data_IF_372375999935
#
_entry.id   IF_372375999935
#
_cell.length_a   1.000
_cell.length_b   1.000
_cell.length_c   1.000
_cell.angle_alpha   90.00
_cell.angle_beta   90.00
_cell.angle_gamma   90.00
#
_symmetry.space_group_name_H-M   'P 1'
#
loop_
_entity.id
_entity.type
_entity.pdbx_description
1 polymer ?
#
# COMPACT_ATOMS: atom_id res chain seq x y z
N UNK A 1 -8.69 2.64 -25.49
CA UNK A 1 -9.24 4.13 -24.68
C UNK A 1 -9.57 3.98 -23.28
N UNK A 2 -8.35 4.36 -22.70
CA UNK A 2 -8.51 4.26 -21.37
C UNK A 2 -9.13 5.21 -20.60
N UNK A 3 -10.05 4.09 -19.74
CA UNK A 3 -10.97 5.03 -19.23
C UNK A 3 -10.50 6.25 -17.41
N UNK A 4 -11.22 7.13 -18.06
CA UNK A 4 -10.45 7.67 -17.00
C UNK A 4 -11.85 9.04 -16.07
N UNK A 5 -11.19 9.19 -14.99
CA UNK A 5 -12.49 9.99 -14.21
C UNK A 5 -11.93 11.42 -14.07
N UNK A 6 -12.81 12.38 -13.62
CA UNK A 6 -12.24 13.91 -13.14
C UNK A 6 -13.52 13.95 -12.15
N UNK A 7 -12.80 13.92 -10.56
CA UNK A 7 -13.26 14.43 -9.55
C UNK A 7 -13.82 15.93 -9.83
N UNK A 8 -14.87 16.99 -8.93
CA UNK A 8 -15.28 17.83 -9.38
C UNK A 8 -15.25 19.01 -8.53
N UNK A 9 -13.89 18.37 -6.93
CA UNK A 9 -13.23 19.11 -6.27
C UNK A 9 -10.95 18.82 -6.58
N UNK A 10 -10.91 19.85 -6.33
CA UNK A 10 -9.21 19.63 -5.79
C UNK A 10 -8.70 18.98 -4.35
N UNK A 11 -7.95 17.95 -4.69
CA UNK A 11 -7.53 17.27 -3.55
C UNK A 11 -6.80 17.96 -2.86
N UNK A 12 -6.31 18.57 -2.60
CA UNK A 12 -5.59 19.60 -1.92
C UNK A 12 -6.45 20.37 -0.87
N UNK A 13 -7.29 21.06 -1.52
CA UNK A 13 -8.51 21.64 -0.82
C UNK A 13 -9.10 20.48 0.38
N UNK A 14 -9.64 19.66 -0.21
CA UNK A 14 -10.24 18.55 -0.20
C UNK A 14 -9.37 17.73 1.83
N UNK A 15 -8.17 17.44 1.33
CA UNK A 15 -7.60 16.89 2.25
C UNK A 15 -6.97 18.19 3.40
N UNK A 16 -7.15 19.69 2.80
CA UNK A 16 -6.73 20.45 4.13
C UNK A 16 -7.83 20.94 4.86
N UNK A 17 -9.59 20.78 4.75
CA UNK A 17 -10.37 20.03 5.24
C UNK A 17 -10.36 19.16 5.89
N UNK A 18 -10.19 17.77 5.49
CA UNK A 18 -10.37 16.80 5.98
C UNK A 18 -9.42 16.85 7.22
N UNK A 19 -8.32 17.33 7.50
CA UNK A 19 -6.85 17.38 7.77
C UNK A 19 -6.49 15.71 8.83
N UNK A 20 -7.16 15.53 10.02
CA UNK A 20 -6.21 14.49 10.19
C UNK A 20 -7.43 13.39 11.02
N UNK A 21 -8.63 13.65 10.04
CA UNK A 21 -9.61 12.51 10.26
C UNK A 21 -9.43 11.05 9.84
N UNK A 22 -9.85 10.18 10.59
CA UNK A 22 -9.59 8.24 9.95
C UNK A 22 -9.93 7.57 9.28
N UNK A 23 -10.83 8.67 8.79
CA UNK A 23 -12.70 7.39 7.72
C UNK A 23 -13.47 7.40 8.52
N UNK A 24 -13.28 7.02 10.10
CA UNK A 24 -14.34 6.97 10.78
C UNK A 24 -15.37 7.39 11.88
N UNK A 25 -15.40 8.96 11.78
CA UNK A 25 -16.47 9.54 12.15
C UNK A 25 -17.57 9.47 10.84
N UNK A 26 -18.20 9.17 11.06
CA UNK A 26 -19.19 9.13 10.02
C UNK A 26 -20.48 10.32 9.79
N UNK A 27 -20.68 11.12 10.87
CA UNK A 27 -20.84 12.64 10.33
C UNK A 27 -19.69 14.07 9.71
N UNK A 28 -18.60 13.18 10.26
CA UNK A 28 -17.40 14.06 9.37
C UNK A 28 -17.14 13.43 8.15
N UNK A 29 -17.56 12.32 7.58
CA UNK A 29 -17.91 12.33 5.95
C UNK A 29 -18.60 12.40 5.48
N UNK A 30 -19.98 11.93 6.20
CA UNK A 30 -21.11 12.81 5.38
C UNK A 30 -21.21 14.09 5.40
N UNK A 31 -20.17 14.83 6.09
CA UNK A 31 -20.08 16.56 5.97
C UNK A 31 -19.35 16.62 4.34
N UNK A 32 -18.11 16.01 4.62
CA UNK A 32 -17.38 16.18 3.12
C UNK A 32 -18.14 15.59 2.20
N UNK A 33 -18.72 14.46 2.12
CA UNK A 33 -19.40 14.02 0.81
C UNK A 33 -20.63 15.09 0.39
N UNK A 34 -21.51 16.11 1.68
CA UNK A 34 -22.24 17.32 0.79
C UNK A 34 -20.83 18.62 0.10
N UNK A 35 -19.75 18.84 0.95
CA UNK A 35 -19.10 19.65 0.46
C UNK A 35 -18.19 19.44 -0.39
N UNK A 36 -17.85 18.01 -0.90
CA UNK A 36 -16.93 17.71 -2.00
C UNK A 36 -18.37 16.38 -2.73
N UNK A 37 -18.42 16.66 -3.92
CA UNK A 37 -19.36 16.16 -4.84
C UNK A 37 -18.64 14.59 -5.13
N UNK A 38 -18.50 13.43 -4.91
CA UNK A 38 -18.64 12.17 -5.30
C UNK A 38 -18.36 12.29 -7.30
N UNK A 39 -18.11 11.07 -7.74
CA UNK A 39 -18.04 10.93 -9.51
C UNK A 39 -19.91 9.82 -9.12
N UNK A 40 -20.38 9.96 -8.13
CA UNK A 40 -21.46 8.95 -8.20
C UNK A 40 -21.26 7.51 -8.94
N UNK A 41 -20.41 7.02 -9.07
CA UNK A 41 -20.10 5.79 -9.69
C UNK A 41 -20.85 4.54 -8.80
N UNK A 42 -22.09 4.29 -9.09
CA UNK A 42 -22.97 3.28 -8.08
C UNK A 42 -22.00 1.68 -8.29
N UNK A 43 -21.72 1.23 -9.59
CA UNK A 43 -21.35 0.67 -10.09
C UNK A 43 -20.23 0.29 -9.89
N UNK A 44 -19.70 -1.19 -9.88
CA UNK A 44 -18.49 -1.97 -9.35
C UNK A 44 -17.57 -1.72 -10.90
N UNK A 45 -16.10 -0.77 -10.67
CA UNK A 45 -15.55 -0.88 -11.81
C UNK A 45 -14.36 -2.25 -12.25
N UNK A 46 -14.84 -2.34 -13.06
CA UNK A 46 -14.10 -3.97 -13.57
C UNK A 46 -13.03 -3.51 -14.49
N UNK A 47 -12.85 -2.38 -15.41
CA UNK A 47 -11.91 -1.95 -16.10
C UNK A 47 -10.99 -1.79 -15.61
N UNK A 48 -9.42 -1.13 -16.27
CA UNK A 48 -8.35 -0.03 -15.92
C UNK A 48 -9.38 1.04 -15.84
N UNK A 49 -8.68 1.81 -15.16
CA UNK A 49 -8.79 3.53 -15.10
C UNK A 49 -7.90 4.38 -13.96
N UNK A 50 -8.01 5.42 -14.32
CA UNK A 50 -7.06 6.74 -13.57
C UNK A 50 -8.48 7.24 -13.01
N UNK A 51 -8.21 8.23 -11.89
CA UNK A 51 -8.99 9.01 -11.58
C UNK A 51 -7.89 10.13 -11.51
N UNK A 52 -8.44 11.25 -11.73
CA UNK A 52 -7.91 12.51 -11.96
C UNK A 52 -8.44 14.03 -11.00
N UNK A 53 -8.27 14.93 -10.10
CA UNK A 53 -8.51 16.23 -9.49
C UNK A 53 -8.80 16.93 -10.48
N UNK A 54 -9.69 18.22 -10.53
CA UNK A 54 -9.78 19.18 -11.08
C UNK A 54 -8.62 20.42 -11.43
N UNK A 55 -7.56 19.82 -10.88
CA UNK A 55 -6.19 20.48 -11.36
C UNK A 55 -5.14 19.57 -12.34
N UNK A 56 -5.33 18.46 -12.68
CA UNK A 56 -5.45 17.48 -13.60
C UNK A 56 -3.96 16.79 -12.59
N UNK A 57 -4.04 16.80 -11.18
CA UNK A 57 -3.43 16.04 -10.44
C UNK A 57 -3.97 14.45 -10.51
N UNK A 58 -3.06 13.16 -10.69
CA UNK A 58 -3.37 12.00 -10.42
C UNK A 58 -3.91 11.77 -9.15
N UNK A 59 -4.96 10.75 -9.01
CA UNK A 59 -5.40 10.41 -7.54
C UNK A 59 -5.26 8.98 -7.39
N UNK A 60 -5.99 8.34 -8.26
CA UNK A 60 -5.90 7.04 -8.24
C UNK A 60 -5.42 6.24 -10.01
N UNK A 61 -4.81 4.85 -9.70
CA UNK A 61 -5.04 4.50 -10.85
C UNK A 61 -5.66 3.08 -10.67
N UNK A 62 -6.18 2.05 -11.04
CA UNK A 62 -6.51 1.02 -10.82
C UNK A 62 -6.05 0.27 -12.30
N UNK A 63 -5.48 -1.07 -12.00
CA UNK A 63 -5.09 -1.76 -13.31
C UNK A 63 -5.51 -2.89 -12.88
N UNK A 64 -6.44 -3.76 -13.65
CA UNK A 64 -6.50 -5.02 -13.57
C UNK A 64 -5.50 -5.83 -14.26
N UNK A 65 -5.00 -7.28 -13.96
CA UNK A 65 -4.19 -7.62 -14.64
C UNK A 65 -3.14 -7.18 -14.45
N UNK A 66 -2.49 -6.91 -13.40
CA UNK A 66 -1.15 -6.27 -13.52
C UNK A 66 0.09 -6.58 -13.36
N UNK A 67 -0.02 -8.57 -12.97
CA UNK A 67 0.34 -8.84 -13.05
C UNK A 67 0.47 -10.00 -13.83
N UNK A 68 0.80 -11.16 -14.23
CA UNK A 68 1.36 -12.66 -15.12
C UNK A 68 0.54 -13.41 -14.09
N UNK A 69 -0.01 -14.56 -14.46
CA UNK A 69 -0.79 -15.80 -14.23
C UNK A 69 0.40 -16.75 -13.01
N UNK A 70 1.53 -16.58 -14.18
CA UNK A 70 3.26 -17.23 -13.11
C UNK A 70 3.59 -16.39 -12.38
N UNK A 71 3.78 -15.18 -12.41
CA UNK A 71 4.13 -14.25 -11.14
C UNK A 71 3.13 -14.34 -10.18
N UNK A 72 1.41 -14.17 -10.46
CA UNK A 72 0.21 -14.77 -9.11
C UNK A 72 0.61 -15.74 -8.90
N UNK A 73 1.48 -17.42 -9.59
CA UNK A 73 1.17 -18.59 -8.92
C UNK A 73 2.85 -18.24 -7.96
N UNK A 74 4.04 -17.92 -8.12
CA UNK A 74 4.67 -17.58 -7.49
C UNK A 74 4.61 -17.19 -6.46
N UNK A 75 3.68 -16.05 -6.40
CA UNK A 75 3.49 -14.91 -4.82
C UNK A 75 2.53 -16.23 -4.03
N UNK A 76 1.50 -16.82 -4.90
CA UNK A 76 0.81 -17.76 -4.07
C UNK A 76 1.46 -18.99 -3.42
N UNK A 77 2.50 -19.55 -4.18
CA UNK A 77 3.66 -20.52 -3.33
C UNK A 77 4.43 -19.71 -2.07
N UNK A 78 4.96 -18.22 -2.46
CA UNK A 78 5.59 -17.73 -1.72
C UNK A 78 5.12 -17.57 -0.56
N UNK A 79 3.91 -17.46 -0.59
CA UNK A 79 2.73 -16.97 0.70
C UNK A 79 2.35 -18.53 1.67
N UNK A 80 1.83 -19.20 1.26
CA UNK A 80 2.02 -20.60 1.22
C UNK A 80 2.98 -20.83 2.69
N UNK A 81 4.27 -20.35 2.22
CA UNK A 81 5.46 -20.92 3.32
C UNK A 81 5.70 -20.20 4.19
N UNK A 82 4.67 -18.70 4.29
CA UNK A 82 4.46 -18.08 4.95
C UNK A 82 3.26 -18.32 6.29
N UNK A 83 2.76 -19.04 5.87
CA UNK A 83 1.64 -19.81 6.50
C UNK A 83 1.44 -19.43 8.30
N UNK A 84 2.76 -20.46 8.79
CA UNK A 84 3.25 -20.24 10.03
C UNK A 84 3.65 -19.12 10.62
N UNK A 85 4.28 -17.83 9.62
CA UNK A 85 4.13 -16.88 10.30
C UNK A 85 3.35 -16.09 10.40
N UNK A 86 2.18 -15.96 9.48
CA UNK A 86 0.80 -15.19 9.21
C UNK A 86 0.09 -15.94 10.36
N UNK A 87 -0.23 -16.85 10.78
CA UNK A 87 -0.79 -17.71 11.93
C UNK A 87 -0.43 -16.60 13.57
N UNK A 88 0.94 -16.78 13.63
CA UNK A 88 1.45 -15.57 14.52
C UNK A 88 1.11 -14.38 14.63
N UNK A 89 0.41 -13.98 13.55
CA UNK A 89 0.44 -12.86 13.58
C UNK A 89 -0.95 -12.17 12.79
N UNK A 90 -1.78 -13.49 13.15
CA UNK A 90 -3.42 -13.56 13.35
C UNK A 90 -3.97 -12.38 14.07
N UNK A 91 -5.18 -12.29 14.58
CA UNK A 91 -6.03 -11.83 15.07
C UNK A 91 -5.89 -11.94 16.54
N UNK A 92 -5.57 -10.92 17.84
CA UNK A 92 -5.50 -11.18 19.02
C UNK A 92 -6.75 -11.32 19.96
N UNK A 93 -6.88 -12.06 20.90
CA UNK A 93 -8.16 -12.24 21.41
C UNK A 93 -8.20 -11.21 22.51
N UNK A 94 -9.55 -10.31 21.81
CA UNK A 94 -9.76 -9.10 22.88
C UNK A 94 -9.84 -8.01 22.23
N UNK A 95 -8.88 -8.04 21.20
CA UNK A 95 -8.18 -6.66 20.73
C UNK A 95 -9.76 -5.61 20.45
N UNK A 96 -9.59 -4.29 21.06
CA UNK A 96 -10.43 -3.45 20.07
C UNK A 96 -9.51 -2.66 19.07
N UNK A 97 -8.83 -3.17 18.42
CA UNK A 97 -7.86 -2.34 17.24
C UNK A 97 -8.44 -3.01 16.37
N UNK A 98 -9.02 -2.26 15.32
CA UNK A 98 -9.81 -2.91 14.45
C UNK A 98 -8.79 -3.64 13.20
N UNK A 99 -7.02 -3.39 13.11
CA UNK A 99 -6.20 -4.27 12.87
C UNK A 99 -5.79 -5.49 13.54
N UNK A 100 -6.36 -5.81 14.95
CA UNK A 100 -6.40 -6.98 15.31
C UNK A 100 -7.48 -7.88 15.83
N UNK A 101 -8.85 -7.30 15.26
CA UNK A 101 -10.01 -7.77 15.60
C UNK A 101 -9.97 -8.77 15.29
N UNK A 102 -10.22 -10.10 15.93
CA UNK A 102 -10.90 -11.38 14.98
C UNK A 102 -12.27 -10.73 13.76
N UNK A 103 -13.21 -10.35 14.26
CA UNK A 103 -14.21 -10.33 13.14
C UNK A 103 -13.99 -9.70 11.58
N UNK A 104 -12.84 -9.32 11.62
CA UNK A 104 -12.17 -8.75 10.54
C UNK A 104 -11.40 -9.93 9.56
N UNK A 105 -11.41 -11.20 10.22
CA UNK A 105 -10.07 -12.13 9.73
C UNK A 105 -11.18 -13.57 9.29
N UNK A 106 -10.74 -13.81 8.53
CA UNK A 106 -11.51 -15.24 7.94
C UNK A 106 -11.15 -16.06 8.68
N UNK A 107 -12.42 -17.51 9.51
CA UNK A 107 -12.48 -17.88 10.32
C UNK A 107 -11.47 -19.05 9.82
N UNK A 108 -10.56 -19.03 10.63
CA UNK A 108 -9.62 -20.17 10.46
C UNK A 108 -10.25 -21.48 9.97
N UNK A 109 -10.76 -22.10 9.73
CA UNK A 109 -11.56 -23.32 9.31
C UNK A 109 -11.30 -23.38 7.60
N UNK A 110 -11.43 -21.94 7.70
CA UNK A 110 -12.01 -21.32 6.01
C UNK A 110 -10.87 -21.27 5.50
N UNK A 111 -9.74 -21.37 5.80
CA UNK A 111 -8.35 -21.12 5.49
C UNK A 111 -7.48 -21.99 5.38
N UNK A 112 -7.56 -22.63 3.65
CA UNK A 112 -6.70 -23.83 2.96
C UNK A 112 -5.39 -23.44 2.48
N UNK A 113 -5.64 -22.11 2.05
CA UNK A 113 -4.80 -21.66 1.20
C UNK A 113 -3.33 -20.88 1.67
N UNK A 114 -3.93 -20.24 2.49
CA UNK A 114 -3.31 -18.94 3.09
C UNK A 114 -3.85 -18.82 4.56
N UNK A 115 -2.94 -18.69 5.96
CA UNK A 115 -3.06 -17.93 7.00
C UNK A 115 -3.94 -16.63 7.04
N UNK A 116 -4.66 -17.02 8.33
CA UNK A 116 -5.29 -15.17 8.86
C UNK A 116 -4.01 -14.42 9.38
N UNK A 117 -3.61 -13.17 8.62
CA UNK A 117 -2.75 -12.54 9.51
C UNK A 117 -2.13 -11.22 8.75
N UNK A 118 -1.00 -10.42 9.52
CA UNK A 118 -0.70 -9.26 9.33
C UNK A 118 0.94 -8.92 9.33
N UNK A 119 1.55 -8.73 8.17
CA UNK A 119 3.07 -8.93 8.52
C UNK A 119 3.47 -7.55 8.09
N UNK A 120 4.86 -6.83 9.05
CA UNK A 120 5.20 -6.07 7.97
C UNK A 120 6.33 -5.59 7.80
N UNK A 121 7.04 -5.45 6.58
CA UNK A 121 8.28 -5.97 6.26
C UNK A 121 9.15 -4.43 5.85
N UNK A 122 10.30 -4.21 6.43
CA UNK A 122 11.20 -2.88 5.97
C UNK A 122 12.22 -3.54 6.52
N UNK A 123 13.43 -2.92 5.28
CA UNK A 123 14.47 -3.20 5.37
C UNK A 123 14.90 -2.17 6.76
N UNK A 124 14.85 -0.87 6.63
CA UNK A 124 15.10 0.12 7.87
C UNK A 124 13.47 1.45 8.00
N UNK A 125 13.17 1.23 8.84
CA UNK A 125 11.85 2.14 9.02
C UNK A 125 12.30 2.87 10.41
N UNK A 126 11.74 4.17 10.64
CA UNK A 126 11.22 5.01 11.51
C UNK A 126 9.97 4.22 12.57
N UNK A 127 9.99 3.74 13.53
CA UNK A 127 8.66 2.86 14.54
C UNK A 127 7.47 4.21 14.07
N UNK A 128 6.77 3.49 14.16
CA UNK A 128 5.18 4.42 14.54
C UNK A 128 5.37 5.14 15.52
N UNK A 129 5.02 6.75 16.33
CA UNK A 129 5.48 7.49 17.36
C UNK A 129 6.78 7.65 17.46
N UNK A 130 8.04 7.42 17.05
CA UNK A 130 9.31 7.79 17.09
C UNK A 130 9.71 8.32 15.31
N UNK A 131 8.75 9.26 14.83
CA UNK A 131 8.71 10.12 13.48
C UNK A 131 9.52 11.06 13.59
N UNK A 132 10.86 11.16 14.29
CA UNK A 132 11.58 12.92 14.32
C UNK A 132 12.91 12.86 13.98
N UNK A 133 13.33 14.00 13.66
CA UNK A 133 14.50 13.94 12.57
C UNK A 133 15.62 12.85 13.14
N UNK A 134 15.99 12.96 14.43
CA UNK A 134 17.05 12.28 15.76
C UNK A 134 16.46 10.29 15.34
N UNK A 135 15.53 10.42 15.50
CA UNK A 135 15.00 9.04 15.55
C UNK A 135 15.77 7.92 14.81
N UNK A 136 16.43 7.18 15.70
CA UNK A 136 17.06 5.66 15.01
C UNK A 136 15.94 4.98 14.43
N UNK A 137 16.79 4.46 13.30
CA UNK A 137 16.09 3.71 12.28
C UNK A 137 16.41 2.03 12.92
N UNK A 138 15.41 1.19 12.30
CA UNK A 138 15.22 -0.14 12.83
C UNK A 138 15.04 -1.06 11.60
N UNK A 139 15.33 -2.08 11.30
CA UNK A 139 14.47 -3.03 10.38
C UNK A 139 13.29 -3.55 11.22
N UNK A 140 12.28 -3.66 10.42
CA UNK A 140 11.02 -4.21 11.17
C UNK A 140 11.05 -5.33 11.57
N UNK A 141 10.38 -5.56 12.63
CA UNK A 141 10.56 -6.77 13.57
C UNK A 141 10.15 -7.86 12.97
N UNK A 142 9.33 -8.30 11.95
CA UNK A 142 8.94 -9.02 11.22
C UNK A 142 10.23 -9.37 9.99
N UNK A 143 11.36 -8.59 10.01
CA UNK A 143 11.81 -8.84 8.66
C UNK A 143 13.23 -8.88 9.44
N UNK A 144 13.80 -8.35 10.32
CA UNK A 144 15.13 -8.58 10.90
C UNK A 144 15.19 -7.96 12.52
N UNK A 145 16.13 -8.44 13.02
CA UNK A 145 16.32 -7.34 14.90
C UNK A 145 18.05 -7.05 14.89
N UNK A 146 17.88 -5.38 14.81
CA UNK A 146 19.14 -4.79 14.87
C UNK A 146 20.15 -5.45 15.60
N UNK A 147 21.48 -5.67 14.96
CA UNK A 147 22.13 -6.54 16.37
C UNK A 147 22.08 -7.84 16.09
N UNK A 148 21.32 -9.02 15.69
CA UNK A 148 21.08 -10.18 16.12
C UNK A 148 20.99 -10.87 14.47
N UNK A 149 21.12 -12.03 14.86
CA UNK A 149 20.70 -13.26 13.46
C UNK A 149 19.19 -13.24 13.23
N UNK A 150 18.96 -13.39 12.08
CA UNK A 150 17.44 -13.54 11.64
C UNK A 150 16.52 -14.72 12.63
N UNK A 151 15.58 -14.93 13.51
CA UNK A 151 15.15 -16.22 13.66
C UNK A 151 14.17 -17.23 12.73
N UNK A 152 13.70 -18.14 12.74
CA UNK A 152 13.06 -19.03 12.02
C UNK A 152 12.06 -18.07 10.99
N UNK A 153 11.19 -17.50 11.68
CA UNK A 153 10.18 -16.42 11.07
C UNK A 153 11.04 -15.45 10.35
N UNK A 154 11.71 -14.72 10.50
CA UNK A 154 12.58 -13.70 9.75
C UNK A 154 13.22 -14.09 8.62
N UNK A 155 14.01 -15.23 8.88
CA UNK A 155 14.38 -16.23 7.81
C UNK A 155 13.25 -16.45 6.53
N UNK A 156 12.14 -16.61 6.74
CA UNK A 156 11.21 -16.92 6.32
C UNK A 156 10.55 -16.03 5.40
N UNK A 157 10.40 -14.63 6.25
CA UNK A 157 9.86 -13.27 5.61
C UNK A 157 10.84 -12.62 4.75
N UNK A 158 12.45 -12.79 4.74
CA UNK A 158 13.59 -12.81 4.04
C UNK A 158 13.77 -13.62 3.23
N UNK A 159 13.56 -14.84 3.12
CA UNK A 159 13.52 -15.29 1.56
C UNK A 159 12.07 -14.68 0.86
N UNK A 160 10.81 -14.89 1.45
CA UNK A 160 9.72 -14.19 0.66
C UNK A 160 9.76 -12.95 0.06
N UNK A 161 10.43 -11.79 0.45
CA UNK A 161 10.96 -10.62 -0.05
C UNK A 161 12.17 -11.22 -1.11
N UNK A 162 13.16 -11.92 -0.94
CA UNK A 162 13.88 -12.35 -1.85
C UNK A 162 12.81 -13.22 -3.40
N UNK A 163 12.17 -13.89 -3.11
CA UNK A 163 10.97 -14.38 -4.02
C UNK A 163 10.35 -13.66 -4.67
N UNK A 164 10.25 -12.71 -4.13
CA UNK A 164 9.57 -11.24 -4.68
C UNK A 164 10.06 -10.54 -5.30
N UNK A 165 11.54 -10.77 -5.99
CA UNK A 165 12.36 -9.96 -7.39
C UNK A 165 11.38 -9.39 -8.29
N UNK A 166 11.04 -10.27 -9.01
CA UNK A 166 10.57 -10.20 -10.74
C UNK A 166 9.02 -9.06 -10.24
N UNK A 167 8.28 -9.59 -9.25
CA UNK A 167 6.80 -8.73 -8.32
C UNK A 167 7.61 -7.00 -8.39
N UNK A 168 8.64 -7.48 -7.44
CA UNK A 168 9.35 -6.17 -7.25
C UNK A 168 9.22 -5.29 -7.89
N UNK A 169 10.12 -5.60 -9.37
CA UNK A 169 10.48 -4.95 -10.65
C UNK A 169 9.12 -4.00 -11.25
N UNK A 170 8.21 -5.06 -11.29
CA UNK A 170 6.74 -4.70 -11.58
C UNK A 170 6.26 -3.85 -11.09
N UNK A 171 5.93 -4.09 -10.11
CA UNK A 171 5.27 -2.63 -8.80
C UNK A 171 6.28 -1.52 -9.11
N UNK A 172 7.24 -1.86 -8.85
CA UNK A 172 8.42 -0.78 -8.95
C UNK A 172 8.42 0.21 -10.08
N UNK A 173 8.43 -0.01 -11.12
CA UNK A 173 7.67 0.33 -12.43
C UNK A 173 6.15 0.90 -12.45
N UNK A 174 5.36 0.22 -12.01
CA UNK A 174 3.99 0.86 -12.36
C UNK A 174 4.37 2.07 -10.97
N UNK A 175 4.80 2.25 -10.22
CA UNK A 175 5.53 3.78 -9.60
C UNK A 175 6.30 4.21 -10.41
N UNK A 176 7.01 4.12 -10.99
CA UNK A 176 7.85 4.76 -11.64
C UNK A 176 7.02 5.76 -12.96
N UNK A 177 5.78 4.82 -13.38
CA UNK A 177 5.09 5.54 -14.52
C UNK A 177 4.03 6.50 -13.82
N UNK A 178 3.36 6.27 -12.49
CA UNK A 178 2.21 6.51 -12.25
C UNK A 178 2.67 7.71 -11.53
N UNK A 179 4.01 7.67 -10.63
CA UNK A 179 4.27 8.87 -9.88
C UNK A 179 6.04 8.25 -9.83
N UNK A 180 6.50 9.37 -11.03
CA UNK A 180 8.01 9.65 -10.96
C UNK A 180 9.13 10.13 -9.77
N UNK A 181 8.47 11.28 -9.60
CA UNK A 181 9.57 11.77 -8.66
C UNK A 181 9.33 10.52 -7.09
N UNK A 182 8.17 9.83 -6.77
CA UNK A 182 8.44 9.57 -5.79
C UNK A 182 9.15 8.36 -5.89
N UNK A 183 8.92 7.79 -7.20
CA UNK A 183 9.93 6.89 -7.62
C UNK A 183 11.33 6.69 -6.94
N UNK A 184 11.83 7.91 -7.75
CA UNK A 184 13.57 8.46 -7.34
C UNK A 184 13.81 8.68 -6.13
N UNK A 185 12.96 9.37 -5.46
CA UNK A 185 13.03 10.34 -4.27
C UNK A 185 13.14 8.80 -3.20
N UNK A 186 12.15 7.60 -3.34
CA UNK A 186 12.71 6.52 -2.41
C UNK A 186 13.52 5.65 -2.68
N UNK A 187 14.22 5.70 -3.99
CA UNK A 187 15.57 4.77 -4.39
C UNK A 187 16.63 5.63 -4.09
N UNK A 188 16.32 6.92 -3.72
CA UNK A 188 17.69 7.51 -3.50
C UNK A 188 17.87 7.21 -1.93
N UNK A 189 16.91 7.12 -0.94
CA UNK A 189 17.16 6.90 0.27
C UNK A 189 16.99 5.44 0.76
N UNK A 190 16.39 4.61 0.16
CA UNK A 190 17.09 3.64 -0.24
C UNK A 190 18.35 2.75 -0.31
N UNK A 191 19.04 3.72 -1.60
CA UNK A 191 20.62 3.86 -2.02
C UNK A 191 21.40 3.89 -0.28
N UNK A 192 20.46 4.98 0.25
CA UNK A 192 21.62 5.11 1.36
C UNK A 192 21.53 4.33 2.49
N UNK A 193 20.20 3.93 2.88
CA UNK A 193 20.14 2.89 3.77
C UNK A 193 20.69 1.57 3.47
N UNK A 194 21.16 0.93 2.17
CA UNK A 194 21.72 0.15 1.90
C UNK A 194 23.30 -0.12 1.54
N UNK A 195 23.86 1.63 2.10
CA UNK A 195 25.53 1.98 1.88
C UNK A 195 25.80 2.03 3.74
N UNK A 196 24.30 1.89 4.55
CA UNK A 196 24.98 1.44 5.87
C UNK A 196 24.95 0.74 6.29
N UNK A 197 26.34 0.02 6.59
CA UNK A 197 26.57 -0.87 7.39
C UNK A 197 25.42 -1.73 7.99
N UNK A 198 24.89 -1.00 8.97
CA UNK A 198 24.12 -1.52 10.36
C UNK A 198 22.77 -2.28 9.04
N UNK A 199 22.19 -1.58 8.11
CA UNK A 199 21.40 -2.05 7.63
C UNK A 199 21.88 -3.20 5.88
N UNK A 200 23.10 -3.02 5.64
CA UNK A 200 23.25 -3.19 4.13
C UNK A 200 22.65 -4.69 4.29
N UNK A 201 22.77 -5.65 4.62
CA UNK A 201 21.97 -6.97 5.08
C UNK A 201 21.16 -7.09 4.64
N UNK A 202 20.01 -6.32 5.54
CA UNK A 202 18.47 -6.16 4.99
C UNK A 202 17.82 -5.72 3.57
N UNK A 203 19.21 -4.94 3.03
CA UNK A 203 18.66 -3.90 2.22
C UNK A 203 19.15 -4.02 0.98
N UNK A 204 20.45 -5.33 0.99
CA UNK A 204 20.19 -5.99 -0.19
C UNK A 204 19.46 -7.34 -0.50
N UNK A 205 18.54 -7.07 0.17
CA UNK A 205 17.64 -8.22 0.08
C UNK A 205 16.26 -6.80 -0.60
N UNK A 206 15.88 -6.36 -0.75
CA UNK A 206 14.92 -5.50 -0.89
C UNK A 206 14.91 -5.24 -2.25
N UNK A 207 13.94 -5.23 -2.79
CA UNK A 207 13.81 -5.02 -4.48
C UNK A 207 12.87 -4.02 -4.76
N UNK A 208 12.35 -3.79 -3.74
CA UNK A 208 11.12 -2.63 -4.47
C UNK A 208 11.79 -1.03 -3.70
N UNK A 209 11.04 -0.37 -4.87
CA UNK A 209 10.92 1.27 -4.81
C UNK A 209 9.81 1.88 -3.73
N UNK A 210 9.69 1.12 -2.89
CA UNK A 210 8.81 1.37 -1.79
C UNK A 210 10.02 0.84 0.14
N UNK A 211 9.26 1.63 0.74
CA UNK A 211 10.24 1.26 2.07
C UNK A 211 9.72 0.04 2.66
N UNK A 212 8.15 0.15 2.52
CA UNK A 212 7.25 -0.88 3.20
C UNK A 212 6.95 -1.75 2.48
N UNK A 213 6.95 -3.33 3.41
CA UNK A 213 5.55 -4.22 2.15
C UNK A 213 4.85 -4.79 3.31
N UNK A 214 3.36 -4.58 3.16
CA UNK A 214 2.39 -4.96 4.34
C UNK A 214 2.10 -6.20 3.73
N UNK A 215 2.14 -7.20 4.08
CA UNK A 215 1.10 -8.68 3.83
C UNK A 215 -0.05 -8.77 4.74
N UNK A 216 -1.05 -8.33 3.99
CA UNK A 216 -2.67 -8.56 4.69
C UNK A 216 -3.37 -9.62 4.29
N UNK A 217 -3.29 -11.04 5.20
CA UNK A 217 -4.08 -12.39 4.62
C UNK A 217 -5.23 -12.18 4.80
N UNK A 218 -6.03 -13.16 4.18
CA UNK A 218 -7.31 -13.52 5.18
C UNK A 218 -8.33 -12.73 5.74
N UNK A 219 -8.08 -11.01 5.60
CA UNK A 219 -8.87 -10.37 6.27
C UNK A 219 -9.21 -9.27 5.52
N UNK A 220 -10.17 -8.40 6.10
CA UNK A 220 -11.39 -6.97 5.83
C UNK A 220 -10.70 -6.12 6.15
N UNK A 221 -11.07 -4.88 5.35
CA UNK A 221 -10.33 -3.78 6.23
C UNK A 221 -11.40 -2.23 6.49
N UNK A 222 -12.35 -2.08 7.08
CA UNK A 222 -12.82 -0.84 7.31
C UNK A 222 -12.68 0.05 6.87
N UNK A 223 -13.12 0.82 6.49
CA UNK A 223 -13.12 2.61 5.48
C UNK A 223 -12.06 3.28 6.61
N UNK A 224 -11.26 3.95 6.12
CA UNK A 224 -10.10 3.97 6.89
C UNK A 224 -9.14 5.03 6.12
N UNK A 225 -8.48 5.98 6.68
CA UNK A 225 -7.54 6.82 6.32
C UNK A 225 -6.15 6.70 6.53
N UNK A 226 -5.38 6.33 5.80
CA UNK A 226 -3.57 5.94 6.43
C UNK A 226 -2.61 7.49 7.23
N UNK A 227 -3.58 7.90 7.95
CA UNK A 227 -2.78 9.06 8.66
C UNK A 227 -2.13 9.30 9.30
N UNK A 228 -0.91 8.36 9.22
CA UNK A 228 0.41 7.83 10.16
C UNK A 228 1.05 7.52 9.48
N UNK A 229 0.81 6.54 8.25
CA UNK A 229 1.31 6.09 7.30
C UNK A 229 1.70 6.64 5.57
N UNK A 230 2.78 6.53 5.20
CA UNK A 230 2.56 7.68 3.79
C UNK A 230 2.49 9.39 4.16
N UNK A 231 2.03 9.93 2.97
CA UNK A 231 2.17 11.01 2.90
C UNK A 231 0.76 11.81 1.99
N UNK A 232 0.17 13.20 2.23
CA UNK A 232 -0.55 13.44 0.98
C UNK A 232 -0.24 13.21 -0.58
N UNK A 233 1.48 13.46 -0.67
CA UNK A 233 1.74 13.13 -2.04
C UNK A 233 2.51 11.81 -1.85
N UNK A 234 2.34 10.82 -1.30
CA UNK A 234 2.63 9.65 -1.46
C UNK A 234 1.72 8.72 -1.84
N UNK A 235 1.79 7.59 -3.01
CA UNK A 235 0.72 6.53 -3.00
C UNK A 235 1.48 5.78 -2.24
N UNK A 236 0.93 4.53 -2.21
CA UNK A 236 0.74 2.90 -1.86
C UNK A 236 -0.10 2.25 -3.33
N UNK A 237 0.80 1.23 -3.11
CA UNK A 237 0.19 0.77 -3.92
C UNK A 237 0.50 -0.80 -3.48
N UNK A 238 -1.37 -1.27 -3.84
CA UNK A 238 -1.85 -2.51 -3.45
C UNK A 238 -2.59 -3.12 -4.41
N UNK A 239 -1.34 -4.73 -4.47
CA UNK A 239 -2.08 -5.69 -4.85
C UNK A 239 -2.68 -6.87 -4.32
N UNK A 240 -3.71 -7.20 -4.99
CA UNK A 240 -4.35 -8.51 -4.75
C UNK A 240 -4.07 -9.61 -5.29
N UNK A 241 -3.89 -10.98 -4.19
CA UNK A 241 -3.80 -12.12 -5.01
C UNK A 241 -5.22 -12.91 -4.18
N UNK A 242 -6.08 -13.88 -5.14
CA UNK A 242 -6.84 -14.32 -4.90
C UNK A 242 -8.01 -13.64 -4.96
N UNK A 243 -9.26 -14.11 -4.16
CA UNK A 243 -10.42 -13.02 -3.78
C UNK A 243 -11.32 -13.56 -3.95
N UNK A 244 -12.72 -13.32 -4.53
CA UNK A 244 -13.86 -13.65 -5.81
C UNK A 244 -14.30 -12.73 -6.17
N UNK A 245 -15.33 -12.71 -7.33
CA UNK A 245 -16.02 -11.46 -8.08
C UNK A 245 -16.58 -10.89 -7.03
N UNK A 246 -16.52 -10.90 -5.83
CA UNK A 246 -17.07 -10.01 -4.83
C UNK A 246 -16.46 -9.48 -4.00
N UNK A 247 -15.12 -9.02 -3.86
CA UNK A 247 -14.12 -8.62 -3.35
C UNK A 247 -13.82 -7.48 -4.53
N UNK A 248 -14.03 -6.46 -2.91
CA UNK A 248 -14.38 -5.49 -3.56
C UNK A 248 -13.44 -4.24 -2.67
N UNK A 249 -12.29 -3.24 -3.21
CA UNK A 249 -11.95 -1.91 -2.53
C UNK A 249 -12.90 -0.48 -3.12
N UNK A 250 -13.60 -0.04 -1.81
CA UNK A 250 -14.02 1.60 -1.92
C UNK A 250 -13.30 2.02 -1.59
N UNK A 251 -13.56 3.42 -2.24
CA UNK A 251 -13.39 4.80 -2.14
C UNK A 251 -14.13 6.25 -2.33
N UNK A 252 -14.84 5.91 -0.63
CA UNK A 252 -15.74 6.92 -0.25
C UNK A 252 -16.12 8.28 -0.84
N UNK A 253 -14.84 8.74 -0.71
CA UNK A 253 -14.46 10.55 -1.02
C UNK A 253 -14.62 10.05 -3.05
N UNK A 254 -14.39 9.39 -3.23
CA UNK A 254 -14.44 9.32 -4.95
C UNK A 254 -16.18 9.29 -5.20
N UNK A 255 -16.79 8.04 -4.71
CA UNK A 255 -17.95 7.49 -4.78
C UNK A 255 -17.53 6.39 -6.07
N UNK A 256 -16.66 5.46 -5.29
CA UNK A 256 -16.00 4.32 -6.30
C UNK A 256 -15.89 3.29 -5.94
N UNK A 257 -15.67 2.49 -6.52
CA UNK A 257 -15.93 0.72 -6.12
C UNK A 257 -15.23 0.52 -6.63
N UNK A 258 -14.47 -0.63 -6.70
CA UNK A 258 -13.33 -1.40 -8.11
C UNK A 258 -13.26 -3.25 -7.49
N UNK A 259 -13.42 -4.04 -8.13
CA UNK A 259 -12.98 -4.89 -8.62
C UNK A 259 -12.00 -5.07 -7.58
N UNK A 260 -11.69 -5.96 -6.67
CA UNK A 260 -10.44 -6.21 -6.25
C UNK A 260 -10.18 -7.76 -6.09
N UNK A 261 -10.34 -8.68 -6.98
CA UNK A 261 -9.97 -10.16 -6.95
C UNK A 261 -8.49 -9.57 -7.64
N UNK A 262 -7.60 -11.57 -7.51
CA UNK A 262 -7.25 -11.54 -8.01
C UNK A 262 -5.76 -10.64 -9.37
N UNK A 263 -4.46 -9.87 -8.93
CA UNK A 263 -3.83 -9.43 -10.29
C UNK A 263 -4.59 -7.78 -10.36
N UNK A 264 -4.82 -7.67 -9.46
CA UNK A 264 -5.55 -6.46 -9.42
C UNK A 264 -4.66 -5.18 -8.47
N UNK A 265 -4.39 -4.21 -8.85
CA UNK A 265 -3.23 -3.33 -8.46
C UNK A 265 -4.08 -2.06 -8.51
N UNK A 266 -3.67 -1.50 -7.05
CA UNK A 266 -4.52 -0.07 -7.23
C UNK A 266 -3.06 0.80 -6.81
N UNK A 267 -3.01 2.23 -7.63
CA UNK A 267 -2.26 2.58 -6.52
C UNK A 267 -2.74 3.88 -6.11
N UNK A 268 -2.84 4.84 -5.13
CA UNK A 268 -3.11 6.03 -5.09
C UNK A 268 -2.83 6.71 -3.59
N UNK A 269 -2.78 7.50 -2.97
CA UNK A 269 -2.33 7.94 -1.45
C UNK A 269 -3.62 7.54 -0.36
N UNK A 270 -3.41 6.93 0.48
CA UNK A 270 -3.99 6.33 1.78
C UNK A 270 -4.04 6.94 2.55
N UNK A 271 -3.52 8.25 2.45
CA UNK A 271 -3.44 9.19 3.57
C UNK A 271 -4.53 10.21 2.81
N UNK A 272 -4.92 10.42 1.61
CA UNK A 272 -6.16 11.35 1.23
C UNK A 272 -7.49 10.57 1.26
N UNK A 273 -7.64 9.72 0.78
CA UNK A 273 -8.12 8.96 0.23
C UNK A 273 -8.97 8.20 1.20
N UNK A 274 -9.91 7.99 1.93
CA UNK A 274 -10.72 7.03 3.22
C UNK A 274 -11.37 5.81 1.89
N UNK A 275 -10.34 4.67 2.36
CA UNK A 275 -10.69 3.15 1.55
C UNK A 275 -10.59 2.10 2.82
N UNK A 276 -11.33 1.25 2.20
CA UNK A 276 -11.49 -0.09 2.75
C UNK A 276 -11.67 -1.37 1.79
N UNK A 277 -11.33 -2.51 2.22
CA UNK A 277 -11.73 -4.07 1.17
C UNK A 277 -12.70 -4.88 2.10
N UNK A 278 -13.10 -5.02 1.31
CA UNK A 278 -14.65 -6.04 1.81
C UNK A 278 -14.16 -7.52 2.23
N UNK A 279 -14.92 -8.13 2.80
CA UNK A 279 -15.03 -9.47 2.96
C UNK A 279 -14.94 -10.28 1.78
N UNK A 280 -14.19 -10.70 1.80
CA UNK A 280 -14.06 -11.98 0.52
C UNK A 280 -14.72 -13.06 1.05
N UNK A 281 -15.28 -13.89 0.03
CA UNK A 281 -15.70 -15.35 0.05
C UNK A 281 -14.74 -16.50 -0.06
N UNK A 282 -13.50 -15.69 -0.46
CA UNK A 282 -12.55 -16.85 -0.79
C UNK A 282 -11.04 -16.08 -0.58
N UNK A 283 -9.86 -17.19 0.24
CA UNK A 283 -8.80 -16.51 0.47
C UNK A 283 -7.73 -15.58 -0.59
N UNK A 284 -7.54 -14.71 0.31
CA UNK A 284 -7.12 -13.46 -0.55
C UNK A 284 -5.75 -12.69 0.73
N UNK A 285 -4.96 -12.53 -0.53
CA UNK A 285 -4.07 -11.67 0.32
C UNK A 285 -3.81 -10.32 -0.34
N UNK A 286 -3.71 -9.37 0.55
CA UNK A 286 -3.22 -8.16 -0.07
C UNK A 286 -1.64 -7.82 0.02
N UNK A 287 -0.74 -7.58 -0.73
CA UNK A 287 0.69 -6.67 -0.93
C UNK A 287 0.65 -5.37 -1.03
N UNK A 288 0.82 -4.59 0.12
CA UNK A 288 0.62 -3.21 0.07
C UNK A 288 2.14 -2.67 0.31
N UNK A 289 2.12 -1.93 -0.28
CA UNK A 289 3.40 -1.67 -0.50
C UNK A 289 3.21 0.45 -0.32
N UNK A 290 4.01 0.54 -0.04
CA UNK A 290 4.19 2.02 0.57
C UNK A 290 5.65 3.08 1.36
N UNK A 291 5.34 4.17 1.17
CA UNK A 291 6.80 4.86 1.41
C UNK A 291 6.82 5.55 2.69
N UNK A 292 7.35 5.68 4.07
CA UNK A 292 7.16 6.63 4.78
C UNK A 292 7.61 7.63 5.12
N UNK A 293 6.83 8.89 5.02
CA UNK A 293 7.50 10.01 4.99
C UNK A 293 8.70 10.63 6.14
N UNK A 294 8.65 9.78 6.84
CA UNK A 294 9.49 9.91 7.93
C UNK A 294 11.08 9.75 7.66
N UNK A 295 10.92 8.44 6.62
CA UNK A 295 12.04 8.02 6.03
C UNK A 295 12.62 9.29 5.27
N UNK A 296 12.10 10.31 4.26
CA UNK A 296 12.52 10.84 3.36
C UNK A 296 13.09 11.62 4.04
N UNK A 297 12.40 12.66 5.59
CA UNK A 297 12.86 13.32 6.45
C UNK A 297 14.37 12.96 7.11
N UNK A 298 14.05 11.77 7.19
CA UNK A 298 15.07 11.48 8.26
C UNK A 298 16.64 11.22 6.90
N UNK A 299 16.28 11.45 5.40
CA UNK A 299 17.58 11.49 4.91
C UNK A 299 17.85 12.92 3.90
N UNK A 300 16.97 14.24 4.76
CA UNK A 300 16.86 15.32 4.09
C UNK A 300 16.41 15.51 3.35
N UNK A 301 15.53 14.53 2.60
CA UNK A 301 14.81 14.73 1.33
C UNK A 301 13.33 15.02 1.16
N UNK A 302 12.88 16.20 0.13
CA UNK A 302 11.52 16.60 0.22
C UNK A 302 10.36 15.38 -0.21
N UNK A 303 9.36 15.74 0.00
CA UNK A 303 8.09 15.09 0.01
C UNK A 303 8.24 15.30 -1.86
N UNK A 304 7.50 14.18 -2.70
CA UNK A 304 7.29 14.38 -3.59
C UNK A 304 6.34 14.93 -3.81
N UNK A 305 6.16 15.78 -5.72
CA UNK A 305 4.84 16.65 -5.74
C UNK A 305 4.10 15.45 -6.31
N UNK A 306 2.69 15.90 -5.99
CA UNK A 306 1.58 14.99 -6.78
C UNK A 306 1.63 15.05 -8.08
N UNK A 307 1.81 13.72 -8.82
CA UNK A 307 2.00 13.51 -9.93
C UNK A 307 0.82 14.33 -11.04
N UNK A 308 1.00 14.88 -12.16
CA UNK A 308 0.39 15.62 -12.95
C UNK A 308 0.10 15.64 -14.28
N UNK A 309 -0.92 15.14 -15.06
CA UNK A 309 -1.37 14.80 -16.56
C UNK A 309 -0.27 15.15 -17.62
N UNK A 310 0.28 16.10 -17.71
CA UNK A 310 0.58 17.23 -18.61
C UNK A 310 2.23 16.89 -18.35
N UNK A 311 2.58 16.75 -17.12
CA UNK A 311 3.58 16.50 -16.66
C UNK A 311 4.52 14.62 -17.05
N UNK A 312 3.26 13.97 -16.75
CA UNK A 312 3.34 12.28 -17.67
C UNK A 312 3.53 12.15 -18.61
N UNK A 313 2.90 13.32 -19.57
CA UNK A 313 2.53 12.97 -21.07
C UNK A 313 3.66 13.90 -22.25
N UNK A 314 4.20 15.15 -21.61
CA UNK A 314 5.38 15.76 -21.75
C UNK A 314 7.04 15.08 -21.66
N UNK A 315 6.92 14.14 -21.24
CA UNK A 315 8.14 13.16 -21.15
C UNK A 315 9.19 14.03 -20.56
N UNK A 316 8.86 15.20 -20.00
CA UNK A 316 9.97 15.70 -19.20
C UNK A 316 10.77 14.89 -17.95
N UNK A 317 9.89 14.15 -17.34
CA UNK A 317 10.74 13.11 -16.74
C UNK A 317 11.47 12.12 -17.54
N UNK A 318 11.69 11.40 -18.45
CA UNK A 318 12.69 10.40 -18.89
C UNK A 318 13.99 11.58 -19.54
N UNK A 319 13.59 12.57 -19.00
CA UNK A 319 14.85 13.76 -19.00
C UNK A 319 15.75 13.87 -17.69
N UNK A 320 15.45 13.74 -16.73
CA UNK A 320 16.20 13.28 -15.40
C UNK A 320 16.82 12.07 -14.85
N UNK A 321 17.11 11.16 -16.26
CA UNK A 321 17.83 10.07 -15.50
C UNK A 321 19.14 10.31 -15.57
#
# INVERSE_FOLDING_TARGET
MDRQFTLSYDTKTYHDVVRSQKGNNTKAEARFKRQFSTLDQPDLQVLPFTVWDITGRAELWSISHAITEELEAVIRQLVTHLRFVLTQRGPRNGSKKWRDMEQYFRHPEFCKEFASGVLDLSAAWQMQGHEHFEADMFPSRDFARKGKPPNAMQRATQAFVQGLSTTAVVISAALGIAHPEQYELTRRYLKEVASDPEFTDTASQWGFAFSVLTIVANRSTPIHRDIRSGGRELYDALLTIGGGPHTVIEFPSMGLRVQYDTRTLVLFSGNVHPHGASVSREERVCLAFYARKAMLHKHSLPLPSCPRLHTLLDGTFARMQ
#
